data_IF_175693809912
#
_entry.id   IF_175693809912
#
_cell.length_a   1.000
_cell.length_b   1.000
_cell.length_c   1.000
_cell.angle_alpha   90.00
_cell.angle_beta   90.00
_cell.angle_gamma   90.00
#
_symmetry.space_group_name_H-M   'P 1'
#
loop_
_entity.id
_entity.type
_entity.pdbx_description
1 polymer ?
#
# COMPACT_ATOMS: atom_id res chain seq x y z
N UNK A 1 -28.98 51.81 1.60
CA UNK A 1 -28.82 50.93 0.17
C UNK A 1 -27.70 49.68 0.82
N UNK A 2 -29.21 48.75 0.97
CA UNK A 2 -29.32 47.23 0.87
C UNK A 2 -28.28 46.63 -0.17
N UNK A 3 -27.03 46.04 0.37
CA UNK A 3 -26.27 45.43 -0.57
C UNK A 3 -27.12 43.55 -0.10
N UNK A 4 -28.28 43.35 -1.62
CA UNK A 4 -28.88 42.27 -1.52
C UNK A 4 -27.86 40.87 -1.75
N UNK A 5 -27.24 40.15 -1.05
CA UNK A 5 -26.47 39.09 -1.32
C UNK A 5 -27.59 38.56 -2.12
N UNK A 6 -27.17 37.94 -3.16
CA UNK A 6 -27.75 37.22 -4.21
C UNK A 6 -26.98 35.81 -3.45
N UNK A 7 -27.94 35.34 -2.97
CA UNK A 7 -27.85 33.58 -2.26
C UNK A 7 -28.04 33.05 -3.77
N UNK A 8 -27.16 32.28 -4.41
CA UNK A 8 -27.05 31.22 -5.67
C UNK A 8 -28.35 30.59 -5.45
N UNK A 9 -29.38 30.07 -6.36
CA UNK A 9 -30.38 28.74 -6.37
C UNK A 9 -29.66 27.56 -5.84
N UNK A 10 -29.81 27.49 -4.35
CA UNK A 10 -29.19 25.80 -4.55
C UNK A 10 -29.10 24.70 -5.13
N UNK A 11 -30.10 24.83 -6.03
CA UNK A 11 -29.63 23.75 -7.57
C UNK A 11 -28.58 24.08 -7.87
N UNK A 12 -28.14 25.26 -8.18
CA UNK A 12 -26.61 25.37 -8.89
C UNK A 12 -25.62 25.10 -8.08
N UNK A 13 -25.76 25.22 -6.51
CA UNK A 13 -24.93 24.94 -6.11
C UNK A 13 -24.93 23.63 -5.76
N UNK A 14 -25.60 22.66 -5.67
CA UNK A 14 -25.84 21.29 -5.54
C UNK A 14 -25.33 20.34 -6.53
N UNK A 15 -25.25 21.01 -8.04
CA UNK A 15 -24.90 20.43 -9.18
C UNK A 15 -23.95 20.85 -8.98
N UNK A 16 -22.88 21.84 -8.69
CA UNK A 16 -21.57 21.95 -8.80
C UNK A 16 -20.89 20.50 -7.71
N UNK A 17 -21.26 20.72 -6.76
CA UNK A 17 -21.07 19.43 -5.11
C UNK A 17 -21.36 18.43 -6.08
N UNK A 18 -22.16 17.77 -6.87
CA UNK A 18 -21.75 16.41 -7.90
C UNK A 18 -21.20 16.46 -8.48
N UNK A 19 -20.85 17.33 -9.40
CA UNK A 19 -19.63 17.58 -10.24
C UNK A 19 -18.67 17.50 -9.60
N UNK A 20 -18.34 17.89 -8.29
CA UNK A 20 -16.90 17.83 -8.09
C UNK A 20 -16.83 16.48 -7.03
N UNK A 21 -17.75 16.00 -6.66
CA UNK A 21 -18.14 14.23 -5.73
C UNK A 21 -17.68 13.75 -7.16
N UNK A 22 -17.99 13.63 -8.76
CA UNK A 22 -17.48 12.66 -9.19
C UNK A 22 -16.51 12.78 -10.10
N UNK A 23 -15.73 14.00 -10.10
CA UNK A 23 -14.88 14.36 -11.46
C UNK A 23 -13.32 14.60 -9.91
N UNK A 24 -13.34 14.61 -8.98
CA UNK A 24 -12.25 14.60 -8.37
C UNK A 24 -11.61 13.92 -7.45
N UNK A 25 -10.51 14.30 -6.85
CA UNK A 25 -9.97 12.91 -5.28
C UNK A 25 -10.74 13.60 -4.49
N UNK A 26 -10.63 12.76 -3.53
CA UNK A 26 -11.45 13.33 -2.02
C UNK A 26 -11.11 14.92 -1.74
N UNK A 27 -10.08 15.78 -1.66
CA UNK A 27 -9.80 16.75 -1.38
C UNK A 27 -10.90 17.68 -2.26
N UNK A 28 -10.29 17.81 -3.17
CA UNK A 28 -10.83 18.56 -4.60
C UNK A 28 -12.76 18.54 -4.50
N UNK A 29 -13.09 17.08 -3.94
CA UNK A 29 -14.50 16.99 -3.52
C UNK A 29 -14.97 17.39 -2.42
N UNK A 30 -14.23 17.49 -1.64
CA UNK A 30 -14.25 17.98 -0.32
C UNK A 30 -14.41 19.43 0.06
N UNK A 31 -13.23 20.46 -0.90
CA UNK A 31 -13.35 21.67 -1.03
C UNK A 31 -14.72 21.89 -2.12
N UNK A 32 -14.89 21.27 -2.96
CA UNK A 32 -16.06 21.80 -4.01
C UNK A 32 -17.21 21.97 -3.16
N UNK A 33 -17.37 20.83 -2.36
CA UNK A 33 -18.74 20.70 -1.25
C UNK A 33 -18.74 21.95 -0.32
N UNK A 34 -17.93 22.52 0.34
CA UNK A 34 -17.39 23.20 1.02
C UNK A 34 -17.95 24.98 0.25
N UNK A 35 -17.39 24.46 -0.69
CA UNK A 35 -17.46 26.19 -1.54
C UNK A 35 -19.13 26.21 -2.30
N UNK A 36 -19.71 25.27 -2.35
CA UNK A 36 -21.34 24.87 -2.65
C UNK A 36 -22.19 25.31 -1.39
N UNK A 37 -21.36 24.61 -0.18
CA UNK A 37 -22.42 25.74 1.12
C UNK A 37 -22.33 26.94 1.09
N UNK A 38 -20.53 27.55 0.88
CA UNK A 38 -20.79 28.63 0.99
C UNK A 38 -21.64 29.72 -0.55
N UNK A 39 -21.63 29.16 -1.50
CA UNK A 39 -22.64 29.56 -2.69
C UNK A 39 -23.77 29.78 -2.67
N UNK A 40 -24.10 28.86 -1.31
CA UNK A 40 -25.76 28.44 -1.25
C UNK A 40 -26.45 29.28 -0.10
N UNK A 41 -25.66 29.46 1.16
CA UNK A 41 -26.07 29.42 2.14
C UNK A 41 -25.05 30.04 2.97
N UNK A 42 -23.65 30.53 2.70
CA UNK A 42 -22.54 31.70 3.11
C UNK A 42 -22.66 31.53 4.52
N UNK A 43 -22.13 30.30 5.28
CA UNK A 43 -21.24 30.42 6.17
C UNK A 43 -19.93 31.00 6.26
N UNK A 44 -20.29 31.56 7.71
CA UNK A 44 -18.55 32.44 8.17
C UNK A 44 -17.62 31.08 7.92
N UNK A 45 -17.66 29.85 8.50
CA UNK A 45 -16.49 28.85 8.42
C UNK A 45 -17.42 27.09 8.05
N UNK A 46 -16.63 26.29 7.43
CA UNK A 46 -16.99 25.12 7.82
C UNK A 46 -15.89 24.33 7.52
N UNK A 47 -16.34 22.51 8.35
CA UNK A 47 -15.32 21.94 8.32
C UNK A 47 -15.60 20.44 7.68
N UNK A 48 -14.47 19.50 7.30
CA UNK A 48 -15.16 18.29 7.33
C UNK A 48 -14.20 17.41 8.30
N UNK A 49 -14.83 16.48 8.88
CA UNK A 49 -13.86 15.77 10.03
C UNK A 49 -14.62 14.21 9.64
N UNK A 50 -13.27 13.29 9.26
CA UNK A 50 -13.70 11.97 8.68
C UNK A 50 -12.82 10.94 9.94
N UNK A 51 -13.64 10.07 10.31
CA UNK A 51 -13.33 9.01 10.95
C UNK A 51 -12.06 8.22 10.07
N UNK A 52 -10.93 7.77 10.58
CA UNK A 52 -9.87 6.57 10.09
C UNK A 52 -10.17 5.43 11.02
N UNK A 53 -10.00 4.21 10.31
CA UNK A 53 -10.02 2.81 10.34
C UNK A 53 -9.10 2.69 11.46
N UNK A 54 -7.75 3.26 11.07
CA UNK A 54 -6.52 2.94 11.74
C UNK A 54 -5.70 3.75 13.03
N UNK A 55 -6.49 5.06 13.26
CA UNK A 55 -6.12 5.58 13.86
C UNK A 55 -7.93 6.45 15.02
N UNK A 56 -7.55 6.41 15.82
CA UNK A 56 -8.98 6.85 16.88
C UNK A 56 -8.78 8.48 16.75
N UNK A 57 -10.43 8.54 17.03
CA UNK A 57 -11.10 10.14 16.87
C UNK A 57 -11.45 10.14 15.42
N UNK A 58 -11.43 11.60 15.03
CA UNK A 58 -12.29 12.33 13.70
C UNK A 58 -10.70 13.05 13.54
N UNK A 59 -11.01 13.29 12.30
CA UNK A 59 -9.22 14.07 11.25
C UNK A 59 -10.27 14.71 10.41
N UNK A 60 -9.25 16.18 10.54
CA UNK A 60 -9.71 17.08 9.91
C UNK A 60 -9.25 16.79 8.25
N UNK A 61 -10.24 16.86 7.70
CA UNK A 61 -10.17 16.55 6.25
C UNK A 61 -10.38 17.93 5.12
N UNK A 62 -11.15 18.62 5.34
CA UNK A 62 -11.68 20.00 4.45
C UNK A 62 -11.68 21.13 5.34
N UNK A 63 -11.44 22.71 5.02
CA UNK A 63 -12.01 23.52 5.50
C UNK A 63 -12.47 24.38 5.12
N UNK A 64 -13.59 25.68 5.17
CA UNK A 64 -13.64 26.96 4.62
C UNK A 64 -13.50 27.70 5.84
N UNK A 65 -13.22 28.97 5.26
CA UNK A 65 -13.30 30.25 6.12
C UNK A 65 -12.45 30.31 7.54
N UNK A 66 -11.50 29.13 7.75
CA UNK A 66 -11.09 28.89 8.81
C UNK A 66 -9.51 29.88 8.77
N UNK A 67 -8.92 29.99 10.19
CA UNK A 67 -7.52 30.42 10.02
C UNK A 67 -6.89 29.55 10.65
N UNK A 68 -5.65 29.36 10.61
CA UNK A 68 -4.56 28.68 10.91
C UNK A 68 -4.66 28.13 12.56
N UNK A 69 -5.08 29.04 13.54
CA UNK A 69 -5.03 29.19 14.69
C UNK A 69 -6.73 28.57 14.81
N UNK A 70 -7.77 28.91 14.41
CA UNK A 70 -9.44 27.99 14.71
C UNK A 70 -8.87 26.86 14.23
N UNK A 71 -8.17 26.40 13.13
CA UNK A 71 -7.73 25.24 12.48
C UNK A 71 -7.09 24.35 13.70
N UNK A 72 -6.20 24.85 14.37
CA UNK A 72 -5.41 23.90 15.15
C UNK A 72 -6.25 24.02 17.00
N UNK A 73 -7.07 24.80 17.02
CA UNK A 73 -7.90 24.64 17.79
C UNK A 73 -8.78 23.30 18.14
N UNK A 74 -9.56 23.52 16.63
CA UNK A 74 -10.44 22.47 16.48
C UNK A 74 -9.76 20.88 16.26
N UNK A 75 -8.76 20.80 15.67
CA UNK A 75 -8.16 19.61 15.60
C UNK A 75 -7.51 18.60 17.37
N UNK A 76 -7.67 20.28 18.14
CA UNK A 76 -7.50 19.51 19.60
C UNK A 76 -9.11 19.29 20.40
N UNK A 77 -10.29 20.13 19.90
CA UNK A 77 -11.43 20.40 20.55
C UNK A 77 -12.33 18.92 19.80
N UNK A 78 -11.93 18.28 18.74
CA UNK A 78 -12.48 16.96 18.37
C UNK A 78 -12.38 15.59 19.37
N UNK A 79 -11.09 15.56 19.94
CA UNK A 79 -10.66 14.94 21.08
C UNK A 79 -11.71 14.41 21.92
N UNK A 80 -12.34 15.92 22.76
CA UNK A 80 -13.60 16.26 23.77
C UNK A 80 -14.88 15.40 23.17
N UNK A 81 -15.58 14.02 23.80
CA UNK A 81 -16.54 13.58 22.97
C UNK A 81 -17.89 13.97 23.21
N UNK A 82 -18.25 15.28 23.87
CA UNK A 82 -19.17 16.62 23.67
C UNK A 82 -18.75 17.64 22.45
N UNK A 83 -18.03 17.39 21.98
CA UNK A 83 -17.60 18.15 21.08
C UNK A 83 -18.56 18.01 19.87
N UNK A 84 -19.11 18.92 19.14
CA UNK A 84 -20.41 19.04 18.43
C UNK A 84 -20.20 17.74 17.31
N UNK A 85 -19.16 17.95 16.57
CA UNK A 85 -18.66 17.17 15.27
C UNK A 85 -18.77 15.41 15.80
N UNK A 86 -17.79 15.27 17.14
CA UNK A 86 -18.06 14.08 17.63
C UNK A 86 -19.56 13.27 17.94
N UNK A 87 -19.91 14.14 18.38
CA UNK A 87 -21.43 13.95 19.02
C UNK A 87 -22.22 14.02 17.63
N UNK A 88 -22.11 14.36 16.44
CA UNK A 88 -22.90 14.45 15.04
C UNK A 88 -22.26 13.01 14.67
N UNK A 89 -20.99 12.53 14.86
CA UNK A 89 -20.64 11.63 14.01
C UNK A 89 -20.91 9.81 14.87
N UNK A 90 -20.84 10.07 16.38
CA UNK A 90 -20.92 9.43 16.94
C UNK A 90 -22.80 9.20 17.25
N UNK A 91 -23.19 10.19 17.27
CA UNK A 91 -24.63 9.90 17.49
C UNK A 91 -25.63 9.58 16.24
N UNK A 92 -25.25 9.91 14.87
CA UNK A 92 -25.96 10.13 13.39
C UNK A 92 -26.81 10.69 13.44
N UNK A 93 -26.51 11.80 14.43
CA UNK A 93 -27.67 13.08 14.34
C UNK A 93 -27.70 14.46 14.00
N UNK A 94 -28.23 14.85 13.38
CA UNK A 94 -27.98 16.29 12.62
C UNK A 94 -28.85 17.39 13.96
N UNK A 95 -27.89 18.31 13.88
CA UNK A 95 -28.44 19.34 14.92
C UNK A 95 -27.81 20.81 14.05
N UNK A 96 -29.03 21.48 14.30
CA UNK A 96 -29.06 22.89 13.26
C UNK A 96 -28.88 24.22 13.81
N UNK A 97 -29.05 24.72 14.90
CA UNK A 97 -29.23 25.53 15.88
C UNK A 97 -28.79 25.43 16.58
N UNK A 98 -27.14 24.66 16.79
CA UNK A 98 -26.69 24.94 18.30
C UNK A 98 -25.54 25.82 18.25
N UNK A 99 -26.41 27.47 19.31
CA UNK A 99 -25.42 28.28 19.84
C UNK A 99 -24.35 27.53 19.98
N UNK A 100 -22.88 28.58 19.99
CA UNK A 100 -21.91 28.50 20.82
C UNK A 100 -21.00 29.83 20.64
N UNK A 101 -19.80 30.00 21.30
CA UNK A 101 -19.36 31.08 21.38
C UNK A 101 -17.70 30.75 20.86
N UNK A 102 -17.45 31.99 20.45
CA UNK A 102 -15.77 32.02 20.04
C UNK A 102 -14.76 32.56 21.09
N UNK A 103 -13.67 32.20 20.67
CA UNK A 103 -12.62 33.10 21.70
C UNK A 103 -12.71 34.18 21.93
N UNK A 104 -13.37 35.08 20.93
CA UNK A 104 -13.32 36.53 20.92
C UNK A 104 -14.43 37.46 21.76
N UNK A 105 -14.92 36.43 22.08
CA UNK A 105 -16.28 36.54 22.88
C UNK A 105 -17.74 36.75 21.70
N UNK A 106 -17.37 36.57 20.55
CA UNK A 106 -18.31 36.36 19.91
C UNK A 106 -19.51 35.06 19.87
N UNK A 107 -20.83 35.30 19.60
CA UNK A 107 -21.41 34.05 19.29
C UNK A 107 -21.91 33.59 18.16
N UNK A 108 -22.05 32.43 17.84
CA UNK A 108 -22.48 31.81 16.61
C UNK A 108 -23.56 30.80 16.61
N UNK A 109 -24.00 30.51 15.26
CA UNK A 109 -24.71 29.66 15.35
C UNK A 109 -24.08 28.34 14.60
N UNK A 110 -24.49 26.81 14.69
CA UNK A 110 -23.35 25.98 13.72
C UNK A 110 -24.44 24.62 13.86
N UNK A 111 -24.17 24.51 12.69
CA UNK A 111 -24.95 22.99 11.93
C UNK A 111 -24.09 21.98 11.79
N UNK A 112 -24.48 21.15 12.48
CA UNK A 112 -23.37 19.94 12.73
C UNK A 112 -23.94 18.72 12.03
N UNK A 113 -23.53 18.01 11.13
CA UNK A 113 -24.39 16.68 10.50
C UNK A 113 -23.48 15.34 10.16
N UNK A 114 -23.57 13.89 10.69
CA UNK A 114 -23.35 13.03 10.15
C UNK A 114 -22.83 12.70 8.94
N UNK A 115 -21.96 12.25 8.81
CA UNK A 115 -21.20 11.63 7.28
C UNK A 115 -21.60 9.61 7.60
N UNK A 116 -22.70 9.44 6.63
CA UNK A 116 -23.40 7.90 6.97
C UNK A 116 -23.82 7.31 5.58
N UNK A 117 -23.07 6.31 5.77
CA UNK A 117 -23.42 5.36 4.38
C UNK A 117 -23.97 4.33 4.46
N UNK A 118 -25.04 3.78 3.70
CA UNK A 118 -26.47 2.71 4.42
C UNK A 118 -25.22 1.47 3.36
N UNK A 119 -24.69 -0.01 4.39
CA UNK A 119 -23.86 -1.31 3.61
C UNK A 119 -24.77 -2.25 4.25
N UNK A 120 -25.58 -2.78 3.20
CA UNK A 120 -26.19 -4.10 3.71
C UNK A 120 -27.22 -3.92 4.45
N UNK A 121 -28.22 -2.75 4.93
CA UNK A 121 -29.00 -1.99 5.39
C UNK A 121 -28.21 -1.75 6.92
N UNK A 122 -26.89 -1.10 7.19
CA UNK A 122 -26.54 -0.91 8.22
C UNK A 122 -25.83 0.16 8.21
N UNK A 123 -25.94 1.07 9.05
CA UNK A 123 -25.25 2.42 8.98
C UNK A 123 -24.28 2.53 9.65
N UNK A 124 -23.33 3.07 7.98
CA UNK A 124 -21.83 2.71 8.70
C UNK A 124 -21.45 4.19 8.95
N UNK A 125 -21.09 4.73 10.15
CA UNK A 125 -20.51 6.70 10.16
C UNK A 125 -18.75 6.57 9.35
N UNK A 126 -18.93 7.76 8.77
CA UNK A 126 -17.43 7.86 8.09
C UNK A 126 -16.95 9.69 8.66
N UNK A 127 -18.13 9.73 9.48
CA UNK A 127 -17.39 11.01 9.97
C UNK A 127 -18.52 12.41 10.22
N UNK A 128 -17.96 13.90 10.07
CA UNK A 128 -19.10 14.69 10.32
C UNK A 128 -18.95 15.63 9.34
N UNK A 129 -19.70 16.18 8.86
CA UNK A 129 -19.32 17.75 8.63
C UNK A 129 -20.39 18.63 9.15
N UNK A 130 -19.80 20.12 9.59
CA UNK A 130 -20.40 21.28 10.32
C UNK A 130 -19.92 22.82 9.55
N UNK A 131 -20.82 23.30 9.62
CA UNK A 131 -21.04 25.11 9.29
C UNK A 131 -21.05 25.91 10.43
N UNK A 132 -21.06 26.51 10.09
CA UNK A 132 -21.38 28.43 11.60
C UNK A 132 -21.00 29.72 10.88
N UNK A 133 -22.05 30.41 11.67
CA UNK A 133 -22.97 31.49 11.02
C UNK A 133 -22.97 32.36 12.24
N UNK A 134 -22.19 33.68 12.19
CA UNK A 134 -22.12 34.93 12.80
C UNK A 134 -24.04 34.80 13.91
N UNK A 135 -24.25 34.84 15.27
CA UNK A 135 -25.55 34.90 15.40
C UNK A 135 -26.06 36.11 15.65
N UNK A 136 -26.80 36.85 15.50
CA UNK A 136 -27.94 35.86 15.10
C UNK A 136 -28.29 35.36 13.91
N UNK A 137 -28.60 33.92 13.16
CA UNK A 137 -28.74 33.02 12.25
C UNK A 137 -29.71 31.72 12.78
N UNK A 138 -31.02 31.89 11.55
CA UNK A 138 -31.56 30.88 11.37
C UNK A 138 -31.66 29.89 10.24
N UNK A 139 -31.27 28.66 10.37
CA UNK A 139 -31.38 27.89 9.43
C UNK A 139 -32.17 26.63 9.73
N UNK A 140 -33.17 27.21 8.03
CA UNK A 140 -34.76 27.26 7.70
C UNK A 140 -34.45 25.93 7.10
N UNK A 141 -36.07 25.30 6.91
CA UNK A 141 -35.89 23.68 6.38
C UNK A 141 -35.02 24.27 4.94
N UNK A 142 -35.21 24.73 4.57
CA UNK A 142 -34.42 24.73 3.39
C UNK A 142 -33.02 24.61 2.99
N UNK A 143 -32.69 25.36 3.76
CA UNK A 143 -31.26 25.44 4.33
C UNK A 143 -30.64 24.05 4.73
N UNK A 144 -31.51 23.55 5.97
CA UNK A 144 -31.54 22.16 6.44
C UNK A 144 -31.96 21.20 5.55
N UNK A 145 -32.17 21.03 4.33
CA UNK A 145 -32.51 20.40 3.55
C UNK A 145 -31.28 20.31 2.63
N UNK A 146 -30.63 21.49 2.44
CA UNK A 146 -29.64 21.54 1.93
C UNK A 146 -28.43 21.37 2.03
N UNK A 147 -28.17 21.03 3.58
CA UNK A 147 -26.49 21.28 4.56
C UNK A 147 -26.73 19.22 4.50
N UNK A 148 -28.23 18.92 4.78
CA UNK A 148 -28.28 17.13 4.38
C UNK A 148 -28.36 16.63 3.28
N UNK A 149 -28.06 17.07 2.18
CA UNK A 149 -27.87 16.96 0.99
C UNK A 149 -26.11 17.13 0.50
N UNK A 150 -25.54 18.20 1.17
CA UNK A 150 -23.88 18.29 1.27
C UNK A 150 -23.82 17.13 1.72
N UNK A 151 -24.29 16.89 3.28
CA UNK A 151 -23.85 16.00 4.20
C UNK A 151 -23.30 14.58 3.25
N UNK A 152 -24.69 14.20 2.58
CA UNK A 152 -24.57 12.98 1.83
C UNK A 152 -23.95 12.94 0.97
N UNK A 153 -23.57 13.55 0.06
CA UNK A 153 -22.66 13.91 -0.82
C UNK A 153 -21.14 13.80 -0.17
N UNK A 154 -20.71 14.46 0.66
CA UNK A 154 -19.68 14.19 1.34
C UNK A 154 -19.36 12.68 1.59
N UNK A 155 -20.43 11.83 2.24
CA UNK A 155 -20.06 10.88 3.05
C UNK A 155 -19.85 10.06 1.83
N UNK A 156 -20.40 9.69 0.44
CA UNK A 156 -20.50 9.18 -0.63
C UNK A 156 -18.93 9.59 -1.16
N UNK A 157 -18.49 10.48 -1.31
CA UNK A 157 -17.04 10.84 -1.61
C UNK A 157 -16.31 10.55 -0.83
N UNK A 158 -16.71 10.44 0.76
CA UNK A 158 -15.14 9.43 1.72
C UNK A 158 -15.25 8.27 1.54
N UNK A 159 -16.74 7.43 1.17
CA UNK A 159 -16.96 6.04 1.12
C UNK A 159 -15.83 5.36 -0.46
N UNK A 160 -16.42 6.64 -1.31
CA UNK A 160 -15.87 6.06 -2.87
C UNK A 160 -14.35 5.89 -2.50
N UNK A 161 -13.73 7.07 -1.81
CA UNK A 161 -12.49 7.35 -1.69
C UNK A 161 -11.82 6.23 -1.42
N UNK A 162 -12.50 6.00 -0.12
CA UNK A 162 -11.77 4.44 0.87
C UNK A 162 -11.90 3.18 0.24
N UNK A 163 -12.93 3.05 -0.91
CA UNK A 163 -13.11 2.22 -1.33
C UNK A 163 -12.03 1.73 -2.58
N UNK A 164 -11.82 3.24 -3.50
CA UNK A 164 -11.04 3.14 -4.17
C UNK A 164 -9.08 2.90 -3.60
N UNK A 165 -8.76 3.38 -2.61
CA UNK A 165 -7.41 2.79 -1.71
C UNK A 165 -7.73 1.56 -1.35
N UNK A 166 -8.70 0.75 -0.76
CA UNK A 166 -9.04 -0.59 -0.50
C UNK A 166 -8.61 -1.36 -1.85
N UNK A 167 -9.00 -1.30 -2.52
CA UNK A 167 -9.28 -1.50 -4.23
C UNK A 167 -7.62 -1.84 -4.21
N UNK A 168 -7.26 -0.34 -4.95
CA UNK A 168 -5.37 -0.31 -5.22
C UNK A 168 -4.63 -1.12 -4.01
N UNK A 169 -4.88 -0.96 -2.94
CA UNK A 169 -4.35 -1.87 -1.93
C UNK A 169 -4.07 -3.24 -2.31
N UNK A 170 -5.22 -3.61 -2.53
CA UNK A 170 -5.74 -5.15 -2.81
C UNK A 170 -4.64 -6.12 -4.14
N UNK A 171 -5.33 -4.83 -5.07
CA UNK A 171 -4.73 -5.26 -6.48
C UNK A 171 -3.15 -4.74 -6.10
N UNK A 172 -2.50 -4.02 -5.92
CA UNK A 172 -0.99 -4.35 -5.72
C UNK A 172 -0.41 -5.37 -4.79
N UNK A 173 -1.27 -5.90 -3.53
CA UNK A 173 -1.04 -7.05 -2.95
C UNK A 173 -1.05 -8.26 -4.10
N UNK A 174 -2.46 -7.98 -4.90
CA UNK A 174 -2.14 -9.47 -5.80
C UNK A 174 -1.06 -9.21 -6.76
N UNK A 175 -0.77 -8.27 -7.13
CA UNK A 175 0.07 -8.45 -8.02
C UNK A 175 1.85 -8.73 -7.55
N UNK A 176 1.59 -8.50 -6.12
CA UNK A 176 3.07 -8.81 -5.36
C UNK A 176 3.43 -10.09 -5.53
N UNK A 177 2.31 -11.28 -5.00
CA UNK A 177 1.86 -12.09 -4.80
C UNK A 177 1.88 -12.79 -5.80
N UNK A 178 1.36 -12.63 -7.15
CA UNK A 178 1.62 -12.84 -8.27
C UNK A 178 2.47 -13.07 -9.28
N UNK A 179 3.66 -12.48 -8.46
CA UNK A 179 5.29 -12.03 -9.24
C UNK A 179 6.11 -12.26 -8.09
N UNK A 180 6.35 -12.00 -7.10
CA UNK A 180 7.07 -11.83 -5.57
C UNK A 180 6.75 -13.14 -4.60
N UNK A 181 7.77 -14.06 -4.22
CA UNK A 181 7.95 -14.33 -2.55
C UNK A 181 7.85 -13.71 -1.48
N UNK A 182 6.61 -14.20 -0.81
CA UNK A 182 5.78 -12.82 0.54
C UNK A 182 6.89 -12.81 1.68
N UNK A 183 8.05 -13.83 1.44
CA UNK A 183 8.68 -13.59 3.00
C UNK A 183 10.78 -12.72 2.29
N UNK A 184 10.51 -13.03 1.28
CA UNK A 184 11.84 -12.42 0.73
C UNK A 184 12.01 -11.32 -0.43
N UNK A 185 10.67 -10.82 -0.89
CA UNK A 185 10.82 -10.07 -1.92
C UNK A 185 11.19 -9.92 -3.49
N UNK A 186 11.74 -11.48 -3.57
CA UNK A 186 12.38 -11.83 -4.76
C UNK A 186 11.42 -12.36 -5.07
N UNK A 187 12.05 -12.82 -7.31
CA UNK A 187 11.00 -13.27 -7.81
C UNK A 187 10.19 -14.73 -7.21
N UNK A 188 9.26 -14.67 -7.67
CA UNK A 188 8.34 -16.17 -7.20
C UNK A 188 9.23 -17.44 -7.89
N UNK A 189 8.50 -18.42 -8.01
CA UNK A 189 8.91 -19.35 -8.59
C UNK A 189 8.35 -19.33 -10.07
N UNK A 190 7.52 -18.61 -10.07
CA UNK A 190 6.48 -18.11 -11.66
C UNK A 190 6.94 -17.47 -12.32
N UNK A 191 7.68 -16.86 -12.11
CA UNK A 191 8.09 -15.64 -12.29
C UNK A 191 9.50 -15.80 -13.02
N UNK A 192 10.58 -16.60 -12.30
CA UNK A 192 11.71 -17.42 -12.72
C UNK A 192 11.43 -17.90 -13.66
N UNK A 193 10.62 -19.20 -13.88
CA UNK A 193 10.08 -20.00 -14.88
C UNK A 193 10.06 -19.06 -16.22
N UNK A 194 9.22 -18.03 -16.49
CA UNK A 194 8.96 -17.45 -16.93
C UNK A 194 9.89 -16.49 -17.73
N UNK A 195 10.86 -16.31 -16.88
CA UNK A 195 12.33 -15.54 -17.17
C UNK A 195 13.26 -15.83 -18.34
N UNK A 196 13.03 -17.53 -17.67
CA UNK A 196 14.76 -18.19 -17.66
C UNK A 196 14.00 -18.77 -19.18
N UNK A 197 12.79 -19.05 -19.64
CA UNK A 197 12.43 -19.44 -20.70
C UNK A 197 12.31 -18.30 -22.05
N UNK A 198 12.09 -16.98 -21.07
CA UNK A 198 12.35 -15.83 -22.20
C UNK A 198 13.88 -15.20 -22.81
N UNK A 199 14.61 -15.86 -21.37
CA UNK A 199 16.28 -15.69 -21.68
C UNK A 199 16.66 -16.21 -22.34
N UNK A 200 16.45 -18.22 -22.50
CA UNK A 200 17.16 -19.43 -23.43
C UNK A 200 16.88 -19.05 -24.34
N UNK A 201 14.93 -18.74 -25.18
CA UNK A 201 14.67 -18.42 -26.23
C UNK A 201 15.34 -17.38 -27.16
N UNK A 202 15.67 -16.38 -26.34
CA UNK A 202 16.39 -14.98 -26.30
C UNK A 202 17.57 -15.40 -26.70
N UNK A 203 18.82 -16.35 -26.10
CA UNK A 203 19.77 -16.84 -26.00
C UNK A 203 20.12 -17.72 -27.50
N UNK A 204 19.14 -18.30 -27.76
CA UNK A 204 19.06 -19.78 -28.87
C UNK A 204 18.66 -18.47 -30.32
N UNK A 205 18.08 -17.53 -30.51
CA UNK A 205 18.07 -16.71 -31.56
C UNK A 205 19.54 -15.78 -31.72
N UNK A 206 20.14 -15.33 -30.46
CA UNK A 206 21.23 -14.34 -30.62
C UNK A 206 22.40 -14.95 -30.81
N UNK A 207 22.74 -16.12 -30.70
CA UNK A 207 23.59 -16.73 -30.36
C UNK A 207 24.26 -16.54 -29.03
N UNK A 208 24.05 -15.75 -28.21
CA UNK A 208 24.55 -15.29 -27.18
C UNK A 208 24.34 -16.89 -25.59
N UNK A 209 24.70 -16.09 -24.75
CA UNK A 209 24.77 -17.76 -23.15
C UNK A 209 23.67 -17.34 -22.40
N UNK A 210 22.95 -17.83 -21.31
CA UNK A 210 22.57 -17.46 -20.35
C UNK A 210 23.19 -19.05 -19.60
N UNK A 211 23.78 -18.10 -17.93
CA UNK A 211 23.72 -18.83 -16.74
C UNK A 211 22.61 -18.73 -15.89
N UNK A 212 22.88 -20.18 -15.71
CA UNK A 212 21.18 -20.47 -14.34
C UNK A 212 22.16 -20.91 -13.49
N UNK A 213 21.75 -20.38 -12.13
CA UNK A 213 21.98 -21.49 -10.98
C UNK A 213 20.59 -21.62 -10.16
N UNK A 214 20.94 -22.74 -9.43
CA UNK A 214 20.46 -23.10 -8.05
C UNK A 214 21.04 -22.88 -6.99
N UNK A 215 21.00 -22.15 -6.06
CA UNK A 215 21.24 -21.92 -4.49
C UNK A 215 20.53 -22.64 -3.46
N UNK A 216 20.60 -23.78 -2.32
CA UNK A 216 19.97 -24.53 -1.71
C UNK A 216 20.31 -23.64 0.09
N UNK A 217 20.10 -23.27 0.98
CA UNK A 217 20.66 -23.28 1.98
C UNK A 217 20.95 -24.43 3.23
N UNK A 218 22.26 -24.86 3.32
CA UNK A 218 22.64 -25.83 4.01
C UNK A 218 22.30 -25.40 5.28
N UNK A 219 21.62 -26.90 5.60
CA UNK A 219 21.37 -27.77 6.57
C UNK A 219 20.39 -26.34 7.46
N UNK A 220 19.56 -25.79 6.23
CA UNK A 220 18.34 -24.88 7.16
C UNK A 220 17.23 -25.86 7.75
N UNK A 221 16.58 -26.84 8.01
CA UNK A 221 15.92 -27.95 9.00
C UNK A 221 16.85 -27.74 10.18
N UNK A 222 18.09 -28.08 10.56
CA UNK A 222 18.54 -27.46 11.71
C UNK A 222 18.95 -26.87 12.62
N UNK A 223 18.63 -24.97 11.82
CA UNK A 223 18.64 -23.59 11.93
C UNK A 223 17.10 -23.97 12.54
N UNK A 224 16.12 -24.17 11.53
CA UNK A 224 14.18 -24.63 12.29
C UNK A 224 14.23 -24.95 13.90
N UNK A 225 14.84 -26.05 13.74
CA UNK A 225 15.00 -27.08 15.05
C UNK A 225 15.44 -26.08 16.04
N UNK A 226 16.71 -25.50 16.18
CA UNK A 226 17.37 -24.95 17.09
C UNK A 226 16.94 -23.37 17.50
N UNK A 227 16.75 -23.12 16.67
CA UNK A 227 15.88 -20.88 16.43
C UNK A 227 14.47 -21.13 16.20
N UNK A 228 13.77 -21.94 15.86
CA UNK A 228 12.52 -22.42 15.26
C UNK A 228 12.13 -21.42 14.49
N UNK A 229 11.08 -21.14 14.03
CA UNK A 229 10.43 -20.50 12.23
C UNK A 229 10.88 -19.33 12.21
N UNK A 230 10.94 -18.90 13.28
CA UNK A 230 11.63 -16.89 13.24
C UNK A 230 12.90 -17.04 13.23
N UNK A 231 14.03 -17.65 13.18
CA UNK A 231 15.14 -18.17 13.27
C UNK A 231 15.80 -18.43 11.29
N UNK A 232 14.96 -19.74 10.97
CA UNK A 232 14.38 -19.59 9.54
C UNK A 232 14.29 -18.67 8.57
N UNK A 233 13.35 -17.90 9.16
CA UNK A 233 12.78 -16.70 8.48
C UNK A 233 13.75 -15.82 8.60
N UNK A 234 14.43 -15.23 9.11
CA UNK A 234 15.74 -14.08 9.22
C UNK A 234 17.00 -14.95 8.27
N UNK A 235 17.15 -15.93 7.97
CA UNK A 235 18.45 -16.67 7.47
C UNK A 235 17.79 -16.27 6.14
N UNK A 236 16.80 -16.85 6.16
CA UNK A 236 15.62 -17.07 4.43
C UNK A 236 15.88 -15.07 3.71
N UNK A 237 15.51 -14.57 4.58
CA UNK A 237 15.82 -13.01 4.30
C UNK A 237 17.12 -12.56 4.38
N UNK A 238 17.87 -12.77 4.90
CA UNK A 238 19.51 -12.27 4.38
C UNK A 238 20.07 -13.13 3.32
N UNK A 239 19.77 -13.92 3.35
CA UNK A 239 20.25 -15.26 1.81
C UNK A 239 19.54 -14.30 0.67
N UNK A 240 18.16 -13.82 0.86
CA UNK A 240 17.82 -13.10 -0.33
C UNK A 240 18.40 -11.50 -0.54
N UNK A 241 18.39 -11.12 0.58
CA UNK A 241 19.07 -9.50 0.84
C UNK A 241 20.88 -9.94 -0.35
N UNK A 242 21.39 -10.54 0.56
CA UNK A 242 22.89 -11.12 -0.07
C UNK A 242 23.02 -11.28 -1.72
N UNK A 243 21.73 -12.16 -2.07
CA UNK A 243 21.63 -12.20 -3.59
C UNK A 243 21.03 -10.94 -4.45
N UNK A 244 20.20 -10.21 -4.23
CA UNK A 244 19.74 -9.18 -4.61
C UNK A 244 21.27 -7.98 -4.79
N UNK A 245 22.04 -7.78 -3.72
CA UNK A 245 23.11 -7.19 -3.48
C UNK A 245 24.27 -7.61 -4.37
N UNK A 246 24.19 -9.08 -4.72
CA UNK A 246 25.57 -9.81 -5.51
C UNK A 246 24.50 -9.56 -6.98
N UNK A 247 23.93 -9.04 -7.66
CA UNK A 247 23.35 -8.99 -9.17
C UNK A 247 23.66 -8.13 -9.92
N UNK A 248 23.19 -7.62 -10.65
CA UNK A 248 23.29 -6.70 -12.03
C UNK A 248 21.39 -6.49 -12.19
N UNK A 249 21.40 -4.99 -12.51
CA UNK A 249 19.77 -5.17 -12.57
C UNK A 249 19.36 -5.76 -13.91
N UNK A 250 20.44 -6.28 -15.02
CA UNK A 250 19.65 -7.24 -15.95
C UNK A 250 19.29 -8.72 -15.39
N UNK A 251 19.92 -9.23 -14.54
CA UNK A 251 20.47 -10.56 -13.75
C UNK A 251 18.76 -10.42 -13.09
N UNK A 252 18.19 -11.91 -12.98
CA UNK A 252 17.10 -12.41 -11.89
C UNK A 252 17.42 -12.92 -11.02
N UNK A 253 17.03 -13.11 -9.43
CA UNK A 253 17.26 -13.56 -8.41
C UNK A 253 15.39 -14.08 -8.09
N UNK A 254 15.33 -15.32 -7.38
CA UNK A 254 14.13 -15.43 -6.88
C UNK A 254 14.40 -16.88 -5.88
N UNK A 255 13.39 -16.69 -5.74
CA UNK A 255 13.04 -17.72 -4.26
C UNK A 255 11.89 -19.79 -5.01
N UNK A 256 12.09 -20.44 -5.25
CA UNK A 256 11.37 -21.61 -5.51
C UNK A 256 11.00 -22.40 -5.05
N UNK A 257 11.24 -22.63 -4.01
CA UNK A 257 11.07 -23.74 -2.60
C UNK A 257 11.47 -22.92 -0.88
N UNK A 258 11.28 -23.86 -0.49
CA UNK A 258 11.09 -23.82 1.11
C UNK A 258 12.74 -22.83 1.39
N UNK A 259 13.75 -23.53 1.16
CA UNK A 259 15.37 -22.83 1.63
C UNK A 259 16.05 -22.90 -0.03
N UNK A 260 15.01 -22.90 -1.51
CA UNK A 260 15.66 -23.00 -2.37
C UNK A 260 15.36 -21.58 -3.04
N UNK A 261 16.92 -20.88 -3.55
CA UNK A 261 16.68 -19.87 -4.35
C UNK A 261 17.63 -19.87 -5.94
N UNK A 262 17.45 -19.43 -6.87
CA UNK A 262 17.46 -19.00 -7.88
C UNK A 262 18.08 -18.14 -8.41
N UNK A 263 19.34 -17.91 -9.23
CA UNK A 263 19.73 -16.49 -10.33
C UNK A 263 19.57 -17.28 -12.28
N UNK A 264 19.07 -16.05 -12.61
CA UNK A 264 18.94 -16.20 -14.20
C UNK A 264 20.00 -14.71 -14.65
N UNK A 265 20.91 -15.17 -15.34
CA UNK A 265 21.91 -14.33 -15.18
C UNK A 265 22.17 -14.19 -17.14
N UNK A 266 21.89 -13.05 -17.81
CA UNK A 266 22.35 -12.95 -19.16
C UNK A 266 24.09 -13.04 -19.65
N UNK A 267 24.34 -14.47 -20.16
CA UNK A 267 25.93 -14.34 -20.30
C UNK A 267 26.34 -15.53 -19.57
N UNK A 268 27.67 -15.57 -19.64
CA UNK A 268 28.72 -16.53 -18.92
C UNK A 268 29.15 -16.13 -17.73
N UNK A 269 28.72 -15.14 -16.92
CA UNK A 269 29.29 -15.13 -15.89
C UNK A 269 28.54 -15.73 -14.58
N UNK A 270 27.66 -16.48 -14.49
CA UNK A 270 27.08 -16.73 -13.67
C UNK A 270 27.79 -17.82 -12.42
N UNK A 271 29.01 -18.73 -12.69
CA UNK A 271 29.75 -18.93 -11.72
C UNK A 271 30.17 -18.27 -10.90
N UNK A 272 30.75 -17.28 -11.73
CA UNK A 272 31.50 -15.45 -10.58
C UNK A 272 30.58 -15.21 -9.74
N UNK A 273 29.56 -15.37 -10.29
CA UNK A 273 28.49 -14.72 -9.14
C UNK A 273 27.96 -15.57 -8.48
N UNK A 274 27.66 -17.04 -8.92
CA UNK A 274 27.23 -17.77 -7.83
C UNK A 274 28.09 -17.91 -6.56
N UNK A 275 30.16 -18.01 -7.12
CA UNK A 275 30.78 -17.63 -5.96
C UNK A 275 30.66 -16.75 -5.11
N UNK A 276 30.77 -15.25 -5.46
CA UNK A 276 30.42 -13.92 -4.56
C UNK A 276 28.95 -14.20 -3.98
N UNK A 277 27.79 -14.87 -4.71
CA UNK A 277 27.05 -14.91 -3.85
C UNK A 277 27.15 -15.95 -2.45
N UNK A 278 27.77 -16.76 -2.58
CA UNK A 278 27.94 -18.01 -1.41
C UNK A 278 29.00 -17.51 -0.44
N UNK A 279 29.72 -16.66 -1.06
CA UNK A 279 30.67 -15.90 0.11
C UNK A 279 30.87 -14.59 0.41
N UNK A 280 29.59 -14.08 -0.26
CA UNK A 280 28.69 -12.96 0.63
C UNK A 280 28.01 -13.24 1.82
N UNK A 281 27.25 -14.78 1.64
CA UNK A 281 26.33 -15.08 2.60
C UNK A 281 26.99 -15.68 3.65
N UNK A 282 28.11 -16.56 3.54
CA UNK A 282 29.24 -17.03 4.65
C UNK A 282 29.79 -15.81 5.43
N UNK A 283 29.67 -14.70 4.71
CA UNK A 283 30.41 -13.58 5.76
C UNK A 283 29.35 -12.93 6.73
N UNK A 284 27.65 -13.33 6.53
CA UNK A 284 26.95 -12.87 7.37
C UNK A 284 27.24 -13.41 9.30
N UNK A 285 26.60 -12.73 9.71
CA UNK A 285 26.80 -12.96 11.12
C UNK A 285 25.61 -14.00 11.13
N UNK A 286 25.92 -15.14 12.32
CA UNK A 286 25.65 -16.43 12.22
C UNK A 286 24.05 -15.98 13.07
N UNK A 287 22.88 -16.80 12.86
CA UNK A 287 21.41 -17.33 13.37
C UNK A 287 21.36 -17.89 14.31
N UNK A 288 21.20 -17.46 15.27
CA UNK A 288 20.44 -18.41 16.28
C UNK A 288 22.13 -19.58 16.70
N UNK A 289 23.29 -18.85 16.63
CA UNK A 289 24.71 -19.20 16.90
C UNK A 289 25.61 -20.06 15.70
N UNK A 290 24.33 -20.49 14.81
CA UNK A 290 25.30 -21.06 13.51
C UNK A 290 25.26 -20.20 12.39
N UNK A 291 26.49 -20.31 12.02
CA UNK A 291 26.82 -19.77 10.76
C UNK A 291 25.83 -20.22 9.18
N UNK A 292 25.60 -18.94 8.61
CA UNK A 292 24.68 -19.12 7.09
C UNK A 292 25.55 -19.59 6.13
N UNK A 293 25.47 -20.72 5.76
CA UNK A 293 25.86 -21.27 4.60
C UNK A 293 24.81 -21.63 2.95
N UNK A 294 25.31 -21.40 1.95
CA UNK A 294 24.23 -22.14 1.05
C UNK A 294 25.58 -23.13 -0.47
N UNK A 295 25.20 -23.94 -0.84
CA UNK A 295 25.84 -24.72 -2.11
C UNK A 295 24.66 -24.14 -3.07
N UNK A 296 25.81 -24.21 -4.35
CA UNK A 296 25.03 -23.64 -5.37
C UNK A 296 25.80 -24.89 -6.56
N UNK A 297 24.83 -24.87 -7.50
CA UNK A 297 25.03 -25.92 -8.93
C UNK A 297 24.37 -24.89 -10.28
N UNK A 298 25.31 -24.67 -10.66
CA UNK A 298 26.00 -23.26 -11.60
C UNK A 298 25.84 -24.42 -13.57
N UNK A 299 24.59 -24.39 -14.46
CA UNK A 299 24.76 -24.59 -15.44
C UNK A 299 24.68 -23.53 -16.77
N UNK A 300 24.96 -23.53 -17.82
CA UNK A 300 24.59 -22.19 -18.92
C UNK A 300 24.26 -23.34 -20.15
N UNK A 301 23.73 -21.95 -20.66
CA UNK A 301 22.87 -22.67 -22.15
C UNK A 301 23.82 -21.91 -23.10
N UNK A 302 24.26 -22.29 -24.19
CA UNK A 302 23.64 -23.58 -24.50
C UNK A 302 25.18 -24.62 -24.38
N UNK A 303 26.13 -24.23 -23.55
CA UNK A 303 27.06 -25.09 -23.17
C UNK A 303 26.68 -26.48 -22.53
N UNK A 304 26.11 -26.25 -21.16
CA UNK A 304 25.52 -27.58 -20.33
C UNK A 304 24.59 -27.99 -20.64
N UNK A 305 23.45 -27.45 -21.61
CA UNK A 305 21.94 -27.73 -21.56
C UNK A 305 21.72 -27.29 -23.19
N UNK A 306 20.91 -28.24 -24.14
CA UNK A 306 20.36 -27.57 -25.10
C UNK A 306 18.94 -26.99 -24.66
N UNK A 307 18.27 -26.84 -23.49
CA UNK A 307 16.91 -26.02 -23.52
C UNK A 307 16.75 -25.38 -21.89
N UNK A 308 15.60 -25.94 -21.79
CA UNK A 308 15.57 -24.95 -19.77
C UNK A 308 15.62 -26.14 -19.14
N UNK A 309 14.76 -27.48 -19.39
CA UNK A 309 14.68 -28.57 -18.71
C UNK A 309 15.71 -29.12 -17.84
N UNK A 310 16.74 -29.21 -19.43
CA UNK A 310 17.80 -29.90 -19.60
C UNK A 310 19.34 -28.84 -18.57
N UNK A 311 18.96 -27.64 -18.80
CA UNK A 311 19.46 -26.63 -18.01
C UNK A 311 20.08 -26.62 -16.22
N UNK A 312 17.82 -26.80 -16.10
CA UNK A 312 17.75 -26.89 -14.86
C UNK A 312 18.26 -28.34 -14.16
N UNK A 313 18.39 -29.15 -14.98
CA UNK A 313 19.14 -31.01 -14.75
C UNK A 313 20.21 -30.54 -14.30
N UNK A 314 21.31 -29.61 -15.29
CA UNK A 314 22.28 -29.99 -15.25
C UNK A 314 22.49 -28.92 -14.13
N UNK A 315 22.07 -28.08 -13.54
CA UNK A 315 22.33 -26.95 -12.21
C UNK A 315 22.06 -27.80 -11.19
N UNK A 316 20.95 -28.55 -11.00
CA UNK A 316 20.95 -29.99 -10.45
C UNK A 316 21.63 -30.60 -9.64
N UNK A 317 22.29 -30.71 -10.62
CA UNK A 317 23.45 -31.91 -11.10
C UNK A 317 24.92 -31.18 -9.97
N UNK A 318 25.20 -30.07 -10.83
CA UNK A 318 25.79 -29.19 -9.80
C UNK A 318 26.25 -28.88 -8.39
N UNK A 319 24.58 -28.53 -8.19
CA UNK A 319 24.43 -28.54 -6.74
C UNK A 319 24.69 -29.81 -5.61
N UNK A 320 24.21 -30.93 -6.25
CA UNK A 320 24.70 -32.27 -5.95
C UNK A 320 25.94 -31.86 -5.49
N UNK A 321 27.05 -31.82 -6.32
CA UNK A 321 28.27 -31.96 -6.55
C UNK A 321 28.65 -30.97 -5.55
N UNK A 322 28.63 -29.75 -5.63
CA UNK A 322 29.10 -28.85 -4.73
C UNK A 322 28.44 -29.31 -2.97
N UNK A 323 27.50 -30.34 -2.86
CA UNK A 323 27.13 -30.53 -1.39
C UNK A 323 28.24 -31.86 -1.10
N UNK A 324 28.27 -32.66 -2.18
CA UNK A 324 29.44 -33.25 -1.82
C UNK A 324 31.05 -33.31 -1.86
N UNK A 325 31.51 -32.25 -2.17
CA UNK A 325 32.72 -31.73 -2.01
C UNK A 325 32.58 -30.68 -0.70
N UNK A 326 31.58 -30.24 0.09
CA UNK A 326 31.43 -29.92 1.53
C UNK A 326 31.14 -28.88 1.66
N UNK A 327 29.66 -28.53 0.95
CA UNK A 327 28.60 -27.74 1.02
C UNK A 327 29.55 -25.54 1.17
N UNK A 328 28.73 -25.03 1.32
CA UNK A 328 29.06 -23.71 1.01
C UNK A 328 30.23 -23.15 -0.23
N UNK A 329 29.84 -24.42 -1.21
CA UNK A 329 30.81 -23.81 -2.23
C UNK A 329 29.51 -24.14 -3.12
N UNK A 330 30.60 -23.47 -5.01
CA UNK A 330 29.48 -23.24 -6.21
C UNK A 330 30.01 -24.90 -6.84
N UNK A 331 29.35 -25.34 -7.82
CA UNK A 331 29.70 -26.25 -8.43
C UNK A 331 29.10 -26.40 -9.90
N UNK A 332 29.97 -26.43 -10.88
CA UNK A 332 29.47 -26.91 -12.42
C UNK A 332 28.64 -28.42 -12.40
N UNK A 333 27.32 -28.03 -13.03
CA UNK A 333 26.43 -29.11 -13.29
C UNK A 333 26.44 -29.28 -15.04
N UNK A 334 26.27 -30.54 -15.72
CA UNK A 334 26.28 -31.42 -16.80
C UNK A 334 24.83 -31.93 -16.90
N UNK A 335 23.90 -31.42 -17.69
CA UNK A 335 23.25 -32.50 -18.18
C UNK A 335 23.65 -33.88 -18.07
N UNK A 336 23.05 -34.68 -18.13
CA UNK A 336 22.58 -36.00 -17.85
C UNK A 336 22.51 -36.50 -19.18
N UNK A 337 23.77 -37.14 -20.01
CA UNK A 337 22.97 -38.04 -20.82
C UNK A 337 21.85 -38.65 -21.58
N UNK A 338 21.04 -38.36 -22.32
CA UNK A 338 19.83 -38.60 -22.43
C UNK A 338 20.28 -40.12 -23.45
#
# INVERSE_FOLDING_TARGET
>A
MSSDGQSSDPRIALSRAIEAVTSGDLETALDGLLGAADEALAPAVGAVLISDPDRPGLQLAAVHGMDEEAIARLAVDVADPANPFTVAANGRASTFDREGSMADGSTYVGAYLPLVVARDGVEVPLGSIGFGWPAPHDVDDAAQETLTSLAALAALAVDRARLASTATERSEWFERMAHTDPLTGLANERTVGRILELEVARASRQGSEVSFAIFDVDDFQATNREGGNEAGDDVLRRVASALAESVRLVDTVGRIGGDEFVLVAPGSAGMMVAQRIVAAIAAQPPVAGRPISVSAGVARFPSDASDVETLIAAAKDGLAKARAEGRGTAASGVAPAG
#
